data_IF_828499665404
#
_entry.id   IF_828499665404
#
_cell.length_a   1.000
_cell.length_b   1.000
_cell.length_c   1.000
_cell.angle_alpha   90.00
_cell.angle_beta   90.00
_cell.angle_gamma   90.00
#
_symmetry.space_group_name_H-M   'P 1'
#
loop_
_entity.id
_entity.type
_entity.pdbx_description
1 polymer ?
#
# COMPACT_ATOMS: atom_id res chain seq x y z
N UNK A 1 9.38 39.45 4.72
CA UNK A 1 9.21 38.88 3.28
C UNK A 1 10.28 38.46 2.48
N UNK A 2 11.11 39.11 2.49
CA UNK A 2 12.21 38.74 1.61
C UNK A 2 12.97 37.12 1.55
N UNK A 3 13.06 36.64 3.03
CA UNK A 3 13.58 35.25 3.34
C UNK A 3 12.20 33.92 2.36
N UNK A 4 11.30 34.80 2.24
CA UNK A 4 9.98 33.69 1.98
C UNK A 4 10.31 33.58 0.41
N UNK A 5 10.43 34.76 -0.04
CA UNK A 5 10.77 35.06 -1.64
C UNK A 5 12.02 34.24 -2.09
N UNK A 6 13.16 33.88 -1.29
CA UNK A 6 14.00 33.54 -1.56
C UNK A 6 14.02 31.85 -1.08
N UNK A 7 13.53 30.98 -0.30
CA UNK A 7 13.02 30.04 -0.39
C UNK A 7 12.02 29.47 -1.31
N UNK A 8 11.02 30.49 -1.55
CA UNK A 8 10.16 29.95 -2.78
C UNK A 8 10.81 29.66 -4.13
N UNK A 9 11.67 30.93 -3.92
CA UNK A 9 12.55 30.91 -5.59
C UNK A 9 13.37 29.60 -5.36
N UNK A 10 14.08 29.23 -4.28
CA UNK A 10 14.83 27.98 -4.19
C UNK A 10 13.65 26.83 -4.77
N UNK A 11 12.76 26.78 -3.97
CA UNK A 11 12.16 25.50 -4.52
C UNK A 11 11.58 25.07 -5.46
N UNK A 12 10.96 26.46 -6.11
CA UNK A 12 10.76 26.52 -7.39
C UNK A 12 11.88 26.05 -8.78
N UNK A 13 13.30 26.41 -8.27
CA UNK A 13 14.21 26.06 -9.09
C UNK A 13 14.56 24.25 -8.74
N UNK A 14 14.52 24.03 -7.48
CA UNK A 14 14.26 22.73 -7.35
C UNK A 14 13.78 21.81 -8.48
N UNK A 15 12.07 22.02 -8.26
CA UNK A 15 11.23 21.86 -8.96
C UNK A 15 10.98 21.57 -10.52
N UNK A 16 11.97 22.80 -10.97
CA UNK A 16 12.45 23.18 -12.61
C UNK A 16 13.39 22.24 -12.89
N UNK A 17 14.84 21.62 -12.43
CA UNK A 17 15.59 21.22 -12.54
C UNK A 17 15.08 19.83 -12.33
N UNK A 18 14.42 19.09 -11.39
CA UNK A 18 13.92 18.01 -11.46
C UNK A 18 13.11 17.03 -13.26
N UNK A 19 12.15 18.36 -13.54
CA UNK A 19 11.00 18.08 -14.49
C UNK A 19 12.24 17.91 -15.54
N UNK A 20 13.30 19.17 -15.84
CA UNK A 20 13.77 19.16 -16.95
C UNK A 20 15.06 17.34 -16.77
N UNK A 21 15.60 16.76 -15.52
CA UNK A 21 15.90 15.67 -15.77
C UNK A 21 15.00 14.74 -15.94
N UNK A 22 13.53 14.87 -15.32
CA UNK A 22 12.55 13.41 -16.25
C UNK A 22 12.49 13.76 -17.61
N UNK A 23 12.31 15.14 -17.96
CA UNK A 23 12.38 14.64 -19.62
C UNK A 23 13.08 14.31 -20.21
N UNK A 24 14.54 14.85 -19.68
CA UNK A 24 15.65 14.34 -20.48
C UNK A 24 15.78 12.65 -20.70
N UNK A 25 15.61 12.25 -19.34
CA UNK A 25 15.80 10.40 -18.98
C UNK A 25 14.32 10.00 -19.82
N UNK A 26 12.82 10.65 -19.68
CA UNK A 26 11.94 10.17 -20.49
C UNK A 26 12.16 10.23 -22.17
N UNK A 27 13.08 11.38 -22.64
CA UNK A 27 13.54 11.01 -23.99
C UNK A 27 14.53 10.22 -24.58
N UNK A 28 14.87 9.47 -23.52
CA UNK A 28 15.30 7.81 -24.16
C UNK A 28 14.36 6.70 -23.82
N UNK A 29 13.80 6.76 -23.44
CA UNK A 29 12.33 6.41 -23.87
C UNK A 29 11.71 6.46 -25.16
N UNK A 30 11.78 7.56 -25.93
CA UNK A 30 11.18 8.32 -27.12
C UNK A 30 12.33 7.68 -28.59
N UNK A 31 13.82 7.50 -28.30
CA UNK A 31 14.32 6.67 -28.74
C UNK A 31 14.86 5.54 -28.85
N UNK A 32 14.34 4.99 -27.62
CA UNK A 32 14.57 3.41 -27.43
C UNK A 32 13.00 2.68 -28.33
N UNK A 33 12.18 3.37 -28.50
CA UNK A 33 10.79 2.91 -29.14
C UNK A 33 9.65 3.42 -29.24
N UNK A 34 7.98 2.96 -29.60
CA UNK A 34 6.85 3.20 -29.42
C UNK A 34 6.89 4.03 -27.80
N UNK A 35 6.38 5.02 -27.74
CA UNK A 35 5.75 5.22 -26.26
C UNK A 35 4.12 4.65 -25.90
N UNK A 36 4.47 4.78 -24.71
CA UNK A 36 2.80 4.18 -24.35
C UNK A 36 2.40 5.56 -24.11
N UNK A 37 0.15 5.25 -24.37
CA UNK A 37 -0.09 6.43 -24.69
C UNK A 37 -0.15 7.87 -23.21
N UNK A 38 -0.13 7.44 -22.01
CA UNK A 38 0.18 7.76 -20.86
C UNK A 38 1.41 8.46 -20.36
N UNK A 39 2.39 7.56 -21.15
CA UNK A 39 4.04 8.09 -20.86
C UNK A 39 3.48 9.41 -21.32
N UNK A 40 3.44 9.11 -23.03
CA UNK A 40 3.47 10.29 -23.84
C UNK A 40 2.69 11.62 -23.41
N UNK A 41 1.60 11.68 -22.71
CA UNK A 41 0.55 13.07 -22.03
C UNK A 41 1.30 13.19 -21.06
N UNK A 42 1.60 12.22 -20.25
CA UNK A 42 2.82 12.67 -19.18
C UNK A 42 4.21 13.74 -19.38
N UNK A 43 4.79 13.28 -20.37
CA UNK A 43 6.06 13.87 -20.77
C UNK A 43 5.35 15.32 -21.59
N UNK A 44 4.56 15.29 -22.31
CA UNK A 44 4.65 16.68 -22.79
C UNK A 44 3.40 17.39 -21.70
N UNK A 45 2.81 17.22 -20.88
CA UNK A 45 2.52 18.19 -19.35
C UNK A 45 3.56 18.60 -18.76
N UNK A 46 4.36 17.31 -18.77
CA UNK A 46 5.83 18.24 -17.80
C UNK A 46 6.57 19.29 -18.99
N UNK A 47 6.51 18.93 -20.05
CA UNK A 47 7.42 19.72 -21.28
C UNK A 47 6.56 21.38 -21.10
N UNK A 48 5.49 20.41 -21.18
CA UNK A 48 4.35 22.30 -20.97
C UNK A 48 4.66 23.13 -19.71
N UNK A 49 5.08 22.46 -18.77
CA UNK A 49 5.32 23.24 -17.47
C UNK A 49 6.62 23.97 -17.14
N UNK A 50 7.55 23.28 -17.88
CA UNK A 50 9.20 23.55 -18.14
C UNK A 50 8.96 24.93 -19.42
N UNK A 51 8.00 24.83 -20.07
CA UNK A 51 7.68 25.76 -21.11
C UNK A 51 7.04 27.70 -20.38
N UNK A 52 6.25 26.83 -19.99
CA UNK A 52 5.82 28.23 -18.93
C UNK A 52 5.99 28.72 -17.78
N UNK A 53 7.45 27.93 -17.50
CA UNK A 53 8.28 28.36 -16.29
C UNK A 53 9.36 29.76 -16.95
N UNK A 54 9.03 31.32 -16.04
CA UNK A 54 9.47 32.35 -17.08
C UNK A 54 11.00 32.18 -16.36
N UNK A 55 11.10 31.35 -14.82
CA UNK A 55 12.17 31.35 -14.03
C UNK A 55 13.97 30.96 -15.05
N UNK A 56 13.27 30.17 -16.17
CA UNK A 56 14.40 29.36 -16.78
C UNK A 56 14.50 29.74 -18.13
N UNK A 57 14.63 30.86 -18.39
CA UNK A 57 14.35 30.81 -20.34
C UNK A 57 14.87 30.01 -21.20
N UNK A 58 16.15 29.44 -20.58
CA UNK A 58 17.11 28.14 -21.22
C UNK A 58 16.13 26.92 -21.71
N UNK A 59 15.73 26.55 -20.02
CA UNK A 59 14.73 25.09 -20.14
C UNK A 59 13.75 25.25 -20.54
N UNK A 60 12.66 26.57 -20.67
CA UNK A 60 11.80 26.81 -21.80
C UNK A 60 12.23 26.92 -23.25
N UNK A 61 13.44 27.47 -23.91
CA UNK A 61 13.79 27.31 -25.16
C UNK A 61 13.79 25.79 -25.42
N UNK A 62 14.70 24.76 -24.47
CA UNK A 62 14.55 23.39 -24.45
C UNK A 62 13.29 22.78 -25.12
N UNK A 63 12.07 22.93 -23.85
CA UNK A 63 11.22 22.03 -24.01
C UNK A 63 10.66 22.77 -25.01
N UNK A 64 10.77 23.62 -25.70
CA UNK A 64 9.56 24.43 -27.17
C UNK A 64 10.53 23.46 -28.19
N UNK A 65 11.62 22.94 -28.34
CA UNK A 65 12.49 22.35 -29.02
C UNK A 65 12.31 21.05 -29.22
N UNK A 66 12.20 20.27 -27.64
CA UNK A 66 12.01 18.84 -27.51
C UNK A 66 10.73 18.47 -28.05
N UNK A 67 9.67 19.24 -27.85
CA UNK A 67 7.59 19.20 -27.73
C UNK A 67 7.19 18.43 -28.94
N UNK A 68 7.83 18.95 -29.65
CA UNK A 68 7.75 18.19 -31.65
C UNK A 68 8.35 16.91 -31.69
N UNK A 69 9.43 16.29 -31.28
CA UNK A 69 9.61 14.82 -31.08
C UNK A 69 9.24 14.20 -30.40
N UNK A 70 8.78 14.50 -28.96
CA UNK A 70 7.23 13.87 -28.39
C UNK A 70 6.39 13.70 -29.38
N UNK A 71 6.05 14.49 -29.63
CA UNK A 71 4.87 14.84 -29.98
C UNK A 71 4.39 13.74 -31.43
N UNK A 72 5.44 13.94 -32.34
CA UNK A 72 5.54 12.96 -33.76
C UNK A 72 6.13 11.59 -33.46
N UNK A 73 6.20 11.15 -32.22
CA UNK A 73 6.77 9.92 -31.38
C UNK A 73 5.63 8.52 -31.52
N UNK A 74 6.15 7.49 -32.59
CA UNK A 74 5.30 6.91 -32.40
C UNK A 74 4.69 6.13 -31.11
N UNK A 75 3.25 5.88 -31.09
CA UNK A 75 2.72 5.62 -29.92
C UNK A 75 2.01 4.35 -30.12
N UNK A 76 2.94 3.56 -28.99
CA UNK A 76 2.38 1.50 -28.71
C UNK A 76 1.08 1.76 -28.50
N UNK A 77 0.08 1.04 -29.34
CA UNK A 77 -0.92 0.94 -29.58
C UNK A 77 -1.33 0.01 -28.16
N UNK A 78 -2.56 0.91 -27.14
CA UNK A 78 -2.70 0.53 -25.54
C UNK A 78 -3.13 -0.73 -25.76
N UNK A 79 -3.00 -1.53 -25.24
CA UNK A 79 -3.46 -3.05 -24.88
C UNK A 79 -5.13 -2.55 -24.57
N UNK A 80 -6.20 -3.13 -25.44
CA UNK A 80 -7.41 -2.66 -25.68
C UNK A 80 -8.18 -4.04 -25.05
N UNK A 81 -7.55 -5.31 -24.45
CA UNK A 81 -8.27 -6.20 -24.26
C UNK A 81 -7.94 -6.42 -22.42
N UNK A 82 -6.89 -5.45 -21.43
CA UNK A 82 -6.55 -5.46 -20.46
C UNK A 82 -8.28 -4.34 -19.67
N UNK A 83 -8.10 -3.78 -20.47
CA UNK A 83 -9.29 -2.20 -19.66
C UNK A 83 -10.33 -3.23 -20.21
N UNK A 84 -11.00 -4.11 -21.02
CA UNK A 84 -12.04 -4.63 -21.16
C UNK A 84 -12.53 -5.52 -19.88
N UNK A 85 -11.14 -6.34 -19.71
CA UNK A 85 -11.21 -7.41 -18.85
C UNK A 85 -11.11 -7.03 -17.28
N UNK A 86 -10.67 -5.51 -17.07
CA UNK A 86 -10.88 -4.90 -15.72
C UNK A 86 -11.92 -4.32 -15.61
N UNK A 87 -13.11 -3.58 -16.92
CA UNK A 87 -14.23 -3.06 -16.36
C UNK A 87 -15.02 -4.20 -16.40
N UNK A 88 -15.11 -5.42 -17.15
CA UNK A 88 -15.77 -6.95 -16.59
C UNK A 88 -15.90 -7.28 -15.38
N UNK A 89 -14.43 -7.34 -15.00
CA UNK A 89 -14.29 -7.34 -13.35
C UNK A 89 -14.80 -6.74 -12.27
N UNK A 90 -14.87 -5.15 -12.84
CA UNK A 90 -15.06 -4.40 -11.53
C UNK A 90 -16.81 -4.55 -11.57
N UNK A 91 -17.53 -4.71 -12.67
CA UNK A 91 -19.16 -5.00 -13.32
C UNK A 91 -19.08 -6.26 -12.14
N UNK A 92 -18.60 -7.30 -12.45
CA UNK A 92 -19.14 -8.51 -11.81
C UNK A 92 -18.86 -8.05 -10.24
N UNK A 93 -17.53 -7.71 -10.06
CA UNK A 93 -18.01 -7.43 -8.50
C UNK A 93 -18.41 -6.21 -8.07
N UNK A 94 -18.88 -5.42 -8.44
CA UNK A 94 -19.92 -4.33 -8.07
C UNK A 94 -21.40 -4.78 -8.27
N UNK A 95 -22.26 -6.45 -8.60
CA UNK A 95 -22.98 -6.80 -8.80
C UNK A 95 -22.65 -8.35 -7.62
N UNK A 96 -21.71 -8.91 -7.69
CA UNK A 96 -21.25 -9.78 -6.62
C UNK A 96 -21.03 -9.20 -4.88
N UNK A 97 -20.21 -8.13 -4.71
CA UNK A 97 -20.36 -7.71 -3.56
C UNK A 97 -20.80 -6.69 -3.27
N UNK A 98 -22.01 -6.08 -2.57
CA UNK A 98 -22.80 -5.58 -2.19
C UNK A 98 -21.87 -5.05 -1.06
N UNK A 99 -22.21 -3.74 -0.28
CA UNK A 99 -21.51 -3.26 0.72
C UNK A 99 -21.37 -4.08 2.10
N UNK A 100 -22.34 -4.37 2.38
CA UNK A 100 -22.54 -5.31 3.50
C UNK A 100 -21.65 -6.65 3.50
N UNK A 101 -21.82 -6.83 2.16
CA UNK A 101 -21.34 -8.26 2.25
C UNK A 101 -19.43 -7.77 2.49
N UNK A 102 -18.60 -7.19 1.81
CA UNK A 102 -17.36 -6.54 2.21
C UNK A 102 -17.49 -6.45 3.54
N UNK A 103 -18.26 -5.69 4.17
CA UNK A 103 -18.41 -5.28 5.52
C UNK A 103 -17.87 -6.66 6.54
N UNK A 104 -18.64 -8.16 5.80
CA UNK A 104 -18.83 -8.58 6.83
C UNK A 104 -17.49 -9.74 6.75
N UNK A 105 -17.23 -9.91 5.57
CA UNK A 105 -15.89 -10.64 4.91
C UNK A 105 -14.77 -9.75 5.68
N UNK A 106 -14.99 -8.34 5.80
CA UNK A 106 -13.47 -7.73 6.66
C UNK A 106 -13.89 -7.53 8.17
N UNK A 107 -14.95 -7.64 8.54
CA UNK A 107 -15.10 -8.03 10.15
C UNK A 107 -14.70 -9.77 10.07
N UNK A 108 -15.29 -10.77 9.61
CA UNK A 108 -14.98 -12.03 9.51
C UNK A 108 -13.36 -12.46 9.58
N UNK A 109 -12.75 -11.85 8.32
CA UNK A 109 -11.26 -11.87 8.23
C UNK A 109 -10.36 -11.19 9.17
N UNK A 110 -10.94 -10.28 9.37
CA UNK A 110 -10.21 -9.22 11.22
C UNK A 110 -10.23 -9.67 11.99
N UNK A 111 -11.09 -10.53 12.51
CA UNK A 111 -11.20 -11.28 13.57
C UNK A 111 -10.68 -12.91 13.67
N UNK A 112 -10.66 -13.54 12.54
CA UNK A 112 -10.45 -14.91 12.11
C UNK A 112 -8.72 -14.88 12.21
N UNK A 113 -8.21 -13.81 11.63
CA UNK A 113 -7.01 -13.48 11.64
C UNK A 113 -6.11 -12.82 13.23
N UNK A 114 -6.97 -12.21 13.43
CA UNK A 114 -7.02 -11.51 15.32
C UNK A 114 -6.65 -12.29 15.88
N UNK A 115 -7.99 -13.42 15.71
CA UNK A 115 -8.24 -14.84 17.32
C UNK A 115 -6.75 -15.78 17.03
N UNK A 116 -6.16 -15.97 15.96
CA UNK A 116 -5.33 -16.63 15.30
C UNK A 116 -4.16 -16.02 16.03
N UNK A 117 -3.77 -14.73 15.64
CA UNK A 117 -2.41 -14.09 16.24
C UNK A 117 -2.83 -14.33 17.93
N UNK A 118 -3.70 -14.50 18.56
CA UNK A 118 -4.19 -14.48 20.03
C UNK A 118 -3.36 -16.02 20.52
N UNK A 119 -3.15 -17.09 19.47
CA UNK A 119 -2.29 -18.15 20.13
C UNK A 119 -1.02 -17.77 20.14
N UNK A 120 -0.42 -16.52 19.61
CA UNK A 120 1.30 -16.18 19.64
C UNK A 120 0.79 -16.14 21.38
N UNK A 121 -0.60 -15.26 21.45
CA UNK A 121 -0.32 -14.73 23.03
C UNK A 121 -0.56 -15.82 23.97
N UNK A 122 -0.95 -16.92 23.67
CA UNK A 122 -0.55 -18.07 24.62
C UNK A 122 0.42 -18.85 24.71
N UNK A 123 1.70 -18.74 23.76
CA UNK A 123 2.61 -19.17 23.94
C UNK A 123 3.24 -18.33 24.06
N UNK A 124 3.17 -16.92 24.11
CA UNK A 124 3.83 -15.82 25.27
C UNK A 124 4.15 -16.03 26.29
N UNK A 125 2.41 -16.27 27.24
CA UNK A 125 2.39 -16.32 28.58
C UNK A 125 2.86 -17.73 28.97
N UNK A 126 2.73 -18.97 28.06
CA UNK A 126 3.56 -20.04 28.73
C UNK A 126 5.17 -20.07 28.91
N UNK A 127 5.25 -19.07 27.80
CA UNK A 127 7.19 -18.71 27.36
C UNK A 127 7.67 -18.03 28.94
N UNK A 128 6.51 -17.14 28.82
CA UNK A 128 6.52 -15.78 30.06
C UNK A 128 6.50 -16.67 31.53
N UNK A 129 5.78 -17.69 31.72
CA UNK A 129 5.50 -18.42 33.10
C UNK A 129 6.20 -19.09 33.46
N UNK A 130 7.33 -19.45 32.57
CA UNK A 130 7.87 -20.93 32.58
C UNK A 130 7.48 -22.34 32.76
N UNK A 131 6.26 -22.49 32.02
CA UNK A 131 5.45 -23.29 32.22
C UNK A 131 6.48 -25.12 31.80
N UNK A 132 6.57 -26.08 33.10
CA UNK A 132 7.68 -26.94 32.28
C UNK A 132 6.94 -28.08 31.51
N UNK A 133 5.45 -27.54 31.08
CA UNK A 133 4.96 -28.63 30.09
C UNK A 133 4.72 -28.15 28.83
N UNK A 134 5.27 -26.80 28.88
CA UNK A 134 5.13 -26.36 27.22
C UNK A 134 6.48 -26.50 26.88
N UNK A 135 6.22 -27.88 25.69
CA UNK A 135 7.49 -28.90 24.81
C UNK A 135 6.65 -27.75 23.31
N UNK A 136 7.56 -26.98 23.14
CA UNK A 136 7.45 -26.18 21.98
C UNK A 136 8.45 -26.94 21.12
N UNK A 137 7.30 -27.90 20.06
CA UNK A 137 8.32 -28.60 19.11
C UNK A 137 8.66 -27.87 17.83
N UNK A 138 9.66 -27.62 17.45
CA UNK A 138 9.92 -26.72 16.19
C UNK A 138 10.74 -27.58 15.31
N UNK A 139 10.49 -27.78 13.97
CA UNK A 139 11.17 -28.74 12.87
C UNK A 139 12.13 -29.69 13.86
N UNK A 140 11.31 -30.77 14.34
CA UNK A 140 11.69 -32.07 14.97
C UNK A 140 12.98 -31.97 15.30
N UNK A 141 13.04 -30.36 16.07
CA UNK A 141 14.30 -30.71 17.33
C UNK A 141 13.46 -29.87 18.88
N UNK A 142 14.13 -30.75 19.71
CA UNK A 142 13.47 -30.27 20.90
C UNK A 142 14.19 -29.33 21.18
N UNK A 143 13.86 -27.75 21.19
CA UNK A 143 14.35 -26.86 21.73
C UNK A 143 15.11 -27.02 23.34
N UNK A 144 16.62 -27.02 23.71
CA UNK A 144 16.30 -27.42 25.44
C UNK A 144 15.70 -26.25 26.47
N UNK A 145 14.70 -26.99 27.40
CA UNK A 145 13.97 -26.47 28.39
C UNK A 145 14.75 -24.98 28.92
N UNK A 146 13.92 -24.28 28.43
CA UNK A 146 15.03 -22.66 29.60
C UNK A 146 15.43 -22.23 28.59
N UNK A 147 15.61 -22.43 27.58
CA UNK A 147 16.15 -21.22 26.51
C UNK A 147 15.36 -20.68 25.43
N UNK A 148 14.74 -19.23 26.01
CA UNK A 148 14.50 -18.56 25.91
C UNK A 148 14.83 -17.74 24.78
N UNK A 149 14.03 -18.07 23.30
CA UNK A 149 14.94 -17.51 21.87
C UNK A 149 14.13 -15.91 21.84
N UNK A 150 15.17 -14.94 22.00
CA UNK A 150 14.60 -13.26 22.35
C UNK A 150 13.78 -13.52 20.79
N UNK A 151 13.93 -13.73 19.38
CA UNK A 151 13.03 -14.08 18.25
C UNK A 151 11.62 -14.27 18.57
N UNK A 152 11.37 -15.47 19.33
CA UNK A 152 10.08 -16.19 19.75
C UNK A 152 9.04 -15.22 20.38
N UNK A 153 9.83 -14.28 21.31
CA UNK A 153 9.42 -13.35 22.67
C UNK A 153 8.88 -12.38 21.78
N UNK A 154 9.89 -11.75 21.02
CA UNK A 154 9.25 -10.29 19.96
C UNK A 154 8.41 -10.68 19.39
N UNK A 155 8.28 -12.23 18.47
CA UNK A 155 7.22 -12.34 17.58
C UNK A 155 5.97 -12.26 18.21
N UNK A 156 6.02 -13.22 19.37
CA UNK A 156 4.62 -14.01 19.72
C UNK A 156 3.79 -12.46 20.50
N UNK A 157 4.75 -11.36 20.81
CA UNK A 157 4.30 -9.74 21.87
C UNK A 157 4.13 -8.89 20.64
N UNK A 158 4.71 -9.31 19.18
CA UNK A 158 4.33 -8.46 17.77
C UNK A 158 3.26 -8.83 17.71
N UNK A 159 2.66 -10.37 17.43
CA UNK A 159 1.77 -10.80 17.11
C UNK A 159 0.03 -10.40 18.12
N UNK A 160 0.75 -10.60 19.08
CA UNK A 160 -0.20 -10.17 20.00
C UNK A 160 -0.71 -8.57 19.87
N UNK A 161 -0.02 -7.64 19.56
CA UNK A 161 -0.46 -6.55 19.00
C UNK A 161 -1.07 -6.41 18.30
N UNK A 162 -0.86 -7.41 16.88
CA UNK A 162 -1.56 -7.18 16.00
C UNK A 162 -2.74 -8.20 15.77
N UNK A 163 -2.97 -8.97 16.33
CA UNK A 163 -4.40 -9.34 16.52
C UNK A 163 -5.33 -8.50 17.87
N UNK A 164 -4.64 -7.87 18.71
CA UNK A 164 -5.38 -7.11 19.72
C UNK A 164 -6.13 -5.57 18.61
N UNK A 165 -5.32 -5.24 17.71
CA UNK A 165 -5.46 -4.19 16.29
C UNK A 165 -6.62 -4.74 15.70
N UNK A 166 -7.11 -5.80 14.85
CA UNK A 166 -7.65 -6.17 14.24
C UNK A 166 -8.57 -6.36 15.00
N UNK A 167 -8.78 -7.21 16.06
CA UNK A 167 -9.94 -7.43 16.90
C UNK A 167 -11.11 -6.27 17.49
N UNK A 168 -9.87 -4.78 17.45
CA UNK A 168 -10.53 -3.76 17.82
C UNK A 168 -11.07 -3.11 16.43
N UNK A 169 -10.39 -3.56 15.23
CA UNK A 169 -10.70 -3.03 14.15
C UNK A 169 -12.17 -3.84 13.84
N UNK A 170 -12.26 -5.25 13.71
CA UNK A 170 -13.43 -5.79 13.41
C UNK A 170 -14.45 -5.50 14.27
N UNK A 171 -14.39 -5.00 15.86
CA UNK A 171 -15.63 -4.21 16.76
C UNK A 171 -16.18 -3.00 16.15
N UNK A 172 -14.68 -2.25 15.97
CA UNK A 172 -15.08 -0.57 15.39
C UNK A 172 -16.21 -0.82 14.18
N UNK A 173 -15.40 -1.98 13.20
CA UNK A 173 -16.41 -2.09 12.26
C UNK A 173 -17.71 -2.35 12.20
N UNK A 174 -18.23 -3.29 13.19
CA UNK A 174 -19.39 -3.28 13.44
C UNK A 174 -19.96 -2.19 14.31
N UNK A 175 -19.25 -1.67 15.49
CA UNK A 175 -19.74 -0.54 15.78
C UNK A 175 -20.23 0.77 14.72
N UNK A 176 -20.20 0.33 13.46
CA UNK A 176 -20.27 1.56 12.48
C UNK A 176 -18.98 2.44 12.13
N UNK A 177 -17.84 2.60 12.76
CA UNK A 177 -16.82 3.56 13.14
C UNK A 177 -15.83 3.08 11.98
N UNK A 178 -16.18 3.29 10.61
CA UNK A 178 -15.85 2.36 9.43
C UNK A 178 -13.83 3.36 9.45
N UNK A 179 -14.14 5.02 9.37
CA UNK A 179 -12.90 5.75 9.26
C UNK A 179 -11.46 4.86 10.19
N UNK A 180 -12.15 4.44 11.69
CA UNK A 180 -11.55 4.42 12.55
C UNK A 180 -10.82 3.24 12.40
N UNK A 181 -12.13 2.22 11.99
CA UNK A 181 -11.86 0.56 12.04
C UNK A 181 -10.45 0.56 11.02
N UNK A 182 -11.04 1.37 9.76
CA UNK A 182 -10.09 1.27 8.65
C UNK A 182 -8.53 1.73 8.53
N UNK A 183 -8.39 2.13 9.62
CA UNK A 183 -6.99 3.06 10.28
C UNK A 183 -6.64 1.90 11.35
N UNK A 184 -6.80 1.38 12.06
CA UNK A 184 -6.37 0.32 13.01
C UNK A 184 -6.25 -1.09 12.32
N UNK A 185 -7.49 -1.18 11.50
CA UNK A 185 -6.52 -2.37 10.58
C UNK A 185 -5.95 -2.63 9.47
N UNK A 186 -5.74 -1.58 9.02
CA UNK A 186 -4.40 -1.27 7.95
C UNK A 186 -2.89 -0.98 8.65
N UNK A 187 -3.43 -0.48 9.80
CA UNK A 187 -1.80 -0.18 10.64
C UNK A 187 -1.31 -1.58 11.84
N UNK A 188 -2.48 -2.55 11.53
CA UNK A 188 -2.15 -3.45 12.29
C UNK A 188 -1.41 -4.63 11.19
N UNK A 189 -2.33 -4.74 10.13
CA UNK A 189 -1.90 -5.53 9.20
C UNK A 189 -0.52 -5.48 8.18
N UNK A 190 -0.24 -3.79 8.57
CA UNK A 190 1.12 -3.88 8.03
C UNK A 190 2.12 -3.75 8.93
N UNK A 191 2.05 -3.79 10.35
CA UNK A 191 2.67 -4.47 11.31
C UNK A 191 2.90 -5.49 11.26
N UNK A 192 1.93 -6.32 11.01
CA UNK A 192 2.29 -7.97 11.04
C UNK A 192 2.71 -8.42 9.69
N UNK A 193 2.49 -7.35 8.52
CA UNK A 193 3.60 -8.16 7.11
C UNK A 193 5.01 -7.85 7.32
N UNK A 194 4.90 -6.54 7.97
CA UNK A 194 6.61 -6.12 7.76
C UNK A 194 7.51 -6.00 9.05
N UNK A 195 6.70 -6.51 10.19
CA UNK A 195 7.62 -6.78 11.30
C UNK A 195 7.47 -8.25 11.72
N UNK A 196 6.49 -8.52 12.11
CA UNK A 196 5.58 -9.68 12.75
C UNK A 196 6.43 -11.44 11.98
N UNK A 197 5.73 -11.05 11.23
CA UNK A 197 5.94 -12.38 9.77
C UNK A 197 7.56 -11.97 9.38
N UNK A 198 7.93 -11.11 9.37
CA UNK A 198 9.50 -11.33 8.91
C UNK A 198 10.15 -12.04 10.13
N UNK A 199 9.90 -12.21 11.71
CA UNK A 199 10.35 -12.32 13.03
C UNK A 199 9.99 -13.98 12.52
N UNK A 200 8.20 -14.36 12.39
CA UNK A 200 8.31 -15.86 12.23
C UNK A 200 8.88 -16.12 11.21
N UNK A 201 9.16 -15.77 10.48
CA UNK A 201 9.47 -16.42 8.67
C UNK A 201 10.71 -16.84 8.82
N UNK A 202 11.77 -16.65 10.12
CA UNK A 202 12.57 -16.80 10.61
C UNK A 202 12.91 -18.41 11.15
N UNK A 203 11.69 -18.66 11.62
CA UNK A 203 11.52 -19.93 12.51
C UNK A 203 10.71 -21.12 11.70
N UNK A 204 9.48 -20.48 10.87
CA UNK A 204 8.68 -21.52 10.09
C UNK A 204 8.29 -20.36 8.94
N UNK A 205 9.27 -20.81 8.29
CA UNK A 205 8.62 -19.94 7.19
C UNK A 205 7.23 -20.48 5.70
N UNK A 206 6.91 -21.70 5.92
CA UNK A 206 5.39 -22.62 5.67
C UNK A 206 4.40 -21.85 6.41
N UNK A 207 4.31 -21.61 7.03
CA UNK A 207 3.15 -21.54 7.76
C UNK A 207 2.94 -19.84 7.21
N UNK A 208 4.21 -19.35 8.07
CA UNK A 208 4.05 -17.69 7.32
C UNK A 208 3.68 -16.97 6.39
N UNK A 209 4.17 -18.30 5.33
CA UNK A 209 3.71 -17.85 3.57
C UNK A 209 2.04 -17.76 3.64
N UNK A 210 1.29 -18.74 4.36
CA UNK A 210 0.09 -18.80 4.11
C UNK A 210 -0.67 -17.82 5.00
N UNK A 211 0.05 -17.28 6.42
CA UNK A 211 -0.82 -16.34 6.90
C UNK A 211 -0.43 -14.84 6.05
N UNK A 212 0.69 -14.12 5.53
CA UNK A 212 1.32 -13.45 4.64
C UNK A 212 0.14 -13.31 3.51
N UNK A 213 -0.07 -14.35 3.33
CA UNK A 213 -1.13 -14.33 1.77
C UNK A 213 -2.39 -13.74 2.55
N UNK A 214 -3.41 -14.09 3.17
CA UNK A 214 -4.30 -14.12 4.02
C UNK A 214 -4.35 -12.38 4.63
N UNK A 215 -3.08 -11.95 5.47
CA UNK A 215 -3.33 -10.39 5.20
C UNK A 215 -2.66 -9.68 4.55
N UNK A 216 -2.47 -9.84 3.31
CA UNK A 216 -2.57 -9.11 1.67
C UNK A 216 -3.55 -8.89 1.24
N UNK A 217 -4.32 -10.22 0.95
CA UNK A 217 -5.61 -10.29 0.45
C UNK A 217 -6.47 -9.34 1.31
N UNK A 218 -6.69 -9.08 2.64
CA UNK A 218 -7.61 -8.73 3.66
C UNK A 218 -6.67 -7.21 3.76
N UNK A 219 -5.80 -7.03 3.59
CA UNK A 219 -5.35 -5.82 3.45
C UNK A 219 -5.48 -4.98 2.11
N UNK A 220 -5.90 -5.95 1.23
CA UNK A 220 -6.40 -5.16 -0.35
C UNK A 220 -7.49 -4.85 -0.18
N UNK A 221 -8.59 -6.01 0.35
CA UNK A 221 -9.85 -5.69 0.27
C UNK A 221 -10.12 -4.12 2.01
N UNK A 222 -9.55 -3.87 2.67
CA UNK A 222 -9.68 -2.88 3.47
C UNK A 222 -9.25 -1.92 2.36
N UNK A 223 -8.26 -1.76 1.77
CA UNK A 223 -7.84 -0.74 0.72
C UNK A 223 -8.70 -0.01 -0.38
N UNK A 224 -9.60 -1.43 -0.90
CA UNK A 224 -10.82 -1.29 -1.57
C UNK A 224 -11.92 -0.99 -1.03
N UNK A 225 -12.07 -1.42 0.11
CA UNK A 225 -13.71 -0.64 0.63
C UNK A 225 -13.27 1.15 0.99
N UNK A 226 -12.48 1.43 1.43
CA UNK A 226 -12.15 2.60 1.44
C UNK A 226 -12.15 3.64 0.41
N UNK A 227 -11.77 3.04 -0.54
CA UNK A 227 -11.64 3.92 -2.33
C UNK A 227 -13.23 3.84 -2.86
N UNK A 228 -14.03 3.06 -2.55
CA UNK A 228 -14.80 2.74 -2.85
C UNK A 228 -16.00 3.37 -2.26
N UNK A 229 -16.02 3.46 -0.90
CA UNK A 229 -17.44 3.72 -0.39
C UNK A 229 -16.95 4.89 0.55
N UNK A 230 -15.72 5.57 1.10
CA UNK A 230 -15.43 6.17 1.70
C UNK A 230 -14.97 8.03 1.20
N UNK A 231 -14.27 7.32 0.23
CA UNK A 231 -14.06 8.24 -0.85
C UNK A 231 -14.61 9.17 -1.98
N UNK A 232 -15.90 8.26 -2.31
CA UNK A 232 -16.58 8.92 -3.31
C UNK A 232 -17.68 9.48 -1.98
N UNK A 233 -17.99 9.12 -0.45
CA UNK A 233 -18.87 10.42 -0.43
C UNK A 233 -18.58 11.53 -0.25
N UNK A 234 -17.04 11.83 0.00
CA UNK A 234 -16.65 12.83 0.31
C UNK A 234 -17.03 13.87 -0.91
N UNK A 235 -16.68 13.15 -1.93
CA UNK A 235 -16.92 14.30 -3.12
C UNK A 235 -18.37 14.62 -3.19
N UNK A 236 -19.53 13.88 -3.02
CA UNK A 236 -21.24 14.07 -3.06
C UNK A 236 -21.15 15.18 -2.13
N UNK A 237 -20.84 15.42 -0.89
CA UNK A 237 -20.72 16.25 0.33
C UNK A 237 -20.39 17.56 0.08
N UNK A 238 -19.51 17.30 -0.71
CA UNK A 238 -18.67 19.21 -0.89
C UNK A 238 -19.92 19.67 -2.39
N UNK A 239 -20.62 18.86 -3.03
CA UNK A 239 -21.24 19.45 -4.24
C UNK A 239 -23.14 19.98 -3.54
N UNK A 240 -23.02 19.78 -2.51
CA UNK A 240 -24.12 19.99 -1.76
C UNK A 240 -24.57 21.31 -1.11
N UNK A 241 -23.10 21.60 -0.69
CA UNK A 241 -22.92 22.96 0.18
C UNK A 241 -23.01 24.19 -0.86
#
# INVERSE_FOLDING_TARGET
>A
MLAVAVAARRAQLARSRTLAYSVVVALKAVADGPLRPAARRELLRDIDSLAADPSRPDLADLATRVRPAVENAPVAPAPHRTRRLLGALVRVERALLPRWMHRIVLILGSLLVGLLSLVGLAVFIALATGDPDATIIIDDRTVPHGSRPPALIIASAGETVVGLMLVVAAVALLAGRDRFALRVGRLGLSLGLAGVNVVLGYIDADLVVAVVVIEIVLLGLFHRYRGRFLETRSADDVVSD
#
